data_IF_100462785307
#
_entry.id   IF_100462785307
#
_cell.length_a   1.000
_cell.length_b   1.000
_cell.length_c   1.000
_cell.angle_alpha   90.00
_cell.angle_beta   90.00
_cell.angle_gamma   90.00
#
_symmetry.space_group_name_H-M   'P 1'
#
loop_
_entity.id
_entity.type
_entity.pdbx_description
1 polymer ?
#
# COMPACT_ATOMS: atom_id res chain seq x y z
N UNK A 1 33.33 -4.05 9.52
CA UNK A 1 33.53 -3.78 8.51
C UNK A 1 32.37 -3.56 7.44
N UNK A 2 31.30 -3.30 6.55
CA UNK A 2 30.70 -3.38 5.89
C UNK A 2 31.65 -3.65 4.28
N UNK A 3 30.95 -4.68 3.60
CA UNK A 3 31.55 -5.09 2.49
C UNK A 3 31.13 -3.84 1.34
N UNK A 4 31.82 -3.65 0.47
CA UNK A 4 31.66 -2.78 -0.64
C UNK A 4 31.93 -3.03 -2.04
N UNK A 5 30.30 -3.41 -2.34
CA UNK A 5 30.21 -3.71 -4.01
C UNK A 5 29.35 -2.65 -4.62
N UNK A 6 29.67 -1.42 -4.34
CA UNK A 6 29.46 -0.09 -5.30
C UNK A 6 29.97 0.15 -6.24
N UNK A 7 28.21 0.34 -7.16
CA UNK A 7 28.81 -0.12 -8.88
C UNK A 7 29.23 -1.26 -8.74
N UNK A 8 29.42 -2.16 -8.47
CA UNK A 8 29.64 -3.97 -8.84
C UNK A 8 28.94 -4.55 -10.02
N UNK A 9 29.24 -5.32 -10.65
CA UNK A 9 28.79 -6.22 -11.70
C UNK A 9 28.19 -7.44 -10.84
N UNK A 10 27.06 -8.00 -10.35
CA UNK A 10 26.41 -8.91 -9.70
C UNK A 10 25.34 -9.64 -10.09
N UNK A 11 25.26 -9.13 -11.42
CA UNK A 11 23.67 -9.94 -12.18
C UNK A 11 23.87 -11.20 -12.43
N UNK A 12 22.89 -11.78 -12.19
CA UNK A 12 22.77 -13.34 -12.35
C UNK A 12 23.78 -13.90 -10.98
N UNK A 13 24.36 -13.40 -10.02
CA UNK A 13 25.10 -13.80 -8.87
C UNK A 13 24.01 -14.66 -8.25
N UNK A 14 24.86 -15.39 -7.21
CA UNK A 14 23.64 -16.00 -6.07
C UNK A 14 24.82 -15.64 -4.79
N UNK A 15 23.81 -14.68 -3.75
CA UNK A 15 24.38 -14.31 -2.43
C UNK A 15 23.38 -14.64 -1.85
N UNK A 16 22.90 -15.69 -1.86
CA UNK A 16 21.87 -16.40 -0.89
C UNK A 16 22.38 -16.82 0.69
N UNK A 17 22.08 -16.48 1.83
CA UNK A 17 22.48 -16.72 3.04
C UNK A 17 23.40 -15.64 2.88
N UNK A 18 24.22 -15.04 2.10
CA UNK A 18 25.02 -13.77 2.36
C UNK A 18 25.14 -12.59 3.41
N UNK A 19 25.81 -12.48 4.59
CA UNK A 19 26.21 -11.62 5.41
C UNK A 19 26.53 -10.24 4.54
N UNK A 20 25.52 -9.03 4.23
CA UNK A 20 25.43 -8.18 3.65
C UNK A 20 25.76 -7.03 4.07
N UNK A 21 25.02 -7.31 5.62
CA UNK A 21 24.46 -5.98 6.61
C UNK A 21 25.63 -4.69 6.80
N UNK A 22 25.57 -3.77 6.70
CA UNK A 22 26.04 -2.47 6.56
C UNK A 22 26.94 -2.48 5.58
N UNK A 23 27.05 -3.32 4.47
CA UNK A 23 27.55 -3.01 2.61
C UNK A 23 26.77 -1.84 2.42
N UNK A 24 27.76 -1.78 1.49
CA UNK A 24 27.57 -0.59 0.03
C UNK A 24 27.86 -1.13 -0.92
N UNK A 25 26.45 -1.15 -1.97
CA UNK A 25 25.85 -1.52 -2.66
C UNK A 25 24.92 -0.58 -3.62
N UNK A 26 25.68 0.53 -3.15
CA UNK A 26 25.19 1.85 -4.05
C UNK A 26 25.22 1.36 -5.60
N UNK A 27 24.34 1.23 -6.50
CA UNK A 27 24.17 1.39 -8.28
C UNK A 27 24.85 0.27 -8.43
N UNK A 28 25.22 -0.80 -7.59
CA UNK A 28 25.44 -2.17 -7.92
C UNK A 28 24.11 -2.94 -9.25
N UNK A 29 24.79 -3.73 -10.08
CA UNK A 29 24.05 -4.15 -11.44
C UNK A 29 23.75 -5.73 -10.87
N UNK A 30 22.41 -6.18 -10.44
CA UNK A 30 22.13 -7.38 -9.40
C UNK A 30 21.00 -7.95 -10.24
N UNK A 31 20.69 -7.73 -11.11
CA UNK A 31 19.32 -8.22 -11.96
C UNK A 31 19.72 -9.82 -11.87
N UNK A 32 18.15 -10.16 -11.98
CA UNK A 32 17.98 -11.72 -11.94
C UNK A 32 18.89 -12.67 -10.75
N UNK A 33 19.39 -12.05 -9.48
CA UNK A 33 20.57 -12.16 -8.17
C UNK A 33 19.45 -13.11 -7.91
N UNK A 34 20.42 -14.09 -6.85
CA UNK A 34 19.42 -14.64 -5.56
C UNK A 34 20.04 -14.25 -4.39
N UNK A 35 18.99 -13.68 -3.72
CA UNK A 35 19.40 -12.84 -2.68
C UNK A 35 18.47 -13.25 -1.58
N UNK A 36 18.52 -15.12 -1.66
CA UNK A 36 17.38 -15.63 -0.40
C UNK A 36 18.04 -15.90 0.35
N UNK A 37 17.11 -14.94 1.76
CA UNK A 37 17.35 -15.09 3.38
C UNK A 37 18.89 -14.59 3.28
N UNK A 38 19.57 -13.12 2.54
CA UNK A 38 20.85 -12.79 2.48
C UNK A 38 20.02 -11.53 3.99
N UNK A 39 21.11 -11.05 4.48
CA UNK A 39 21.57 -10.63 5.57
C UNK A 39 21.66 -8.73 5.26
N UNK A 40 20.89 -7.72 4.63
CA UNK A 40 21.17 -7.20 3.70
C UNK A 40 20.33 -5.78 4.97
N UNK A 41 20.64 -6.20 6.42
CA UNK A 41 20.19 -5.01 7.86
C UNK A 41 20.90 -3.84 6.82
N UNK A 42 20.56 -2.59 7.23
CA UNK A 42 21.13 -1.65 7.08
C UNK A 42 22.06 -1.21 6.12
N UNK A 43 22.35 -2.20 5.19
CA UNK A 43 22.93 -1.77 3.97
C UNK A 43 22.06 -0.40 3.30
N UNK A 44 23.35 -0.08 2.20
CA UNK A 44 22.95 0.49 1.09
C UNK A 44 23.01 0.18 0.16
N UNK A 45 21.80 0.25 -0.39
CA UNK A 45 21.52 -0.01 -1.77
C UNK A 45 21.36 0.70 -3.05
N UNK A 46 21.25 2.37 -2.59
CA UNK A 46 20.31 3.21 -2.89
C UNK A 46 20.91 3.36 -4.61
N UNK A 47 19.43 3.38 -5.45
CA UNK A 47 20.02 3.15 -6.86
C UNK A 47 20.74 1.64 -7.30
N UNK A 48 20.41 0.97 -6.39
CA UNK A 48 20.57 -0.48 -7.17
C UNK A 48 19.76 -1.12 -8.23
N UNK A 49 20.40 -1.99 -9.41
CA UNK A 49 19.57 -2.69 -10.32
C UNK A 49 19.06 -3.57 -10.09
N UNK A 50 18.28 -3.95 -9.48
CA UNK A 50 17.70 -5.51 -8.78
C UNK A 50 16.65 -6.50 -9.89
N UNK A 51 16.47 -5.43 -11.05
CA UNK A 51 15.31 -6.53 -11.85
C UNK A 51 15.19 -8.09 -11.94
N UNK A 52 14.07 -8.74 -11.81
CA UNK A 52 13.56 -9.86 -11.53
C UNK A 52 14.66 -10.44 -10.54
N UNK A 53 14.93 -9.98 -9.46
CA UNK A 53 15.81 -10.37 -8.48
C UNK A 53 14.90 -11.07 -7.26
N UNK A 54 15.58 -12.08 -6.92
CA UNK A 54 14.77 -13.30 -5.56
C UNK A 54 15.22 -12.57 -4.36
N UNK A 55 14.52 -11.98 -3.47
CA UNK A 55 14.95 -11.46 -2.52
C UNK A 55 13.84 -12.31 -1.26
N UNK A 56 13.35 -13.46 -1.02
CA UNK A 56 12.74 -13.97 -0.49
C UNK A 56 13.22 -13.98 0.90
N UNK A 57 12.20 -13.96 1.71
CA UNK A 57 12.93 -13.74 3.09
C UNK A 57 14.20 -13.26 3.58
N UNK A 58 14.45 -12.33 2.88
CA UNK A 58 16.15 -11.23 2.97
C UNK A 58 15.45 -10.11 4.15
N UNK A 59 16.98 -10.53 4.74
CA UNK A 59 16.56 -9.40 6.04
C UNK A 59 17.13 -8.15 5.34
N UNK A 60 16.05 -6.72 5.25
CA UNK A 60 16.49 -5.59 4.48
C UNK A 60 16.01 -4.29 5.69
N UNK A 61 16.13 -4.64 6.85
CA UNK A 61 15.42 -3.79 8.03
C UNK A 61 16.57 -2.71 8.26
N UNK A 62 15.91 -1.25 8.16
CA UNK A 62 16.91 -0.36 8.18
C UNK A 62 17.59 -0.07 6.69
N UNK A 63 17.45 -0.95 6.18
CA UNK A 63 18.21 -0.53 4.65
C UNK A 63 17.94 0.44 3.74
N UNK A 64 18.97 0.66 3.09
CA UNK A 64 18.27 2.65 2.31
C UNK A 64 18.19 1.57 0.69
N UNK A 65 17.11 1.48 0.23
CA UNK A 65 16.60 1.27 -1.10
C UNK A 65 16.50 2.13 -2.19
N UNK A 66 16.31 3.77 -1.66
CA UNK A 66 16.01 4.97 -2.44
C UNK A 66 16.48 4.95 -3.70
N UNK A 67 15.54 5.42 -4.75
CA UNK A 67 15.59 4.96 -5.72
C UNK A 67 16.27 3.68 -6.68
N UNK A 68 15.99 2.84 -6.12
CA UNK A 68 16.51 1.07 -6.96
C UNK A 68 15.83 0.95 -7.92
N UNK A 69 15.88 -0.07 -8.32
CA UNK A 69 14.73 -1.04 -9.47
C UNK A 69 14.53 -2.04 -8.77
N UNK A 70 13.69 -2.84 -8.42
CA UNK A 70 13.25 -3.94 -7.84
C UNK A 70 11.97 -4.71 -8.88
N UNK A 71 11.92 -3.59 -10.19
CA UNK A 71 10.81 -4.61 -10.97
C UNK A 71 10.75 -5.65 -11.06
N UNK A 72 9.25 -6.43 -10.87
CA UNK A 72 9.10 -7.80 -11.15
C UNK A 72 10.10 -8.61 -10.24
N UNK A 73 10.92 -7.82 -9.37
CA UNK A 73 11.51 -8.86 -7.79
C UNK A 73 10.54 -9.87 -7.70
N UNK A 74 11.06 -10.93 -6.48
CA UNK A 74 10.30 -11.49 -5.57
C UNK A 74 10.99 -11.09 -4.34
N UNK A 75 10.13 -10.33 -3.29
CA UNK A 75 10.45 -9.96 -2.20
C UNK A 75 10.04 -11.06 -1.32
N UNK A 76 8.95 -11.83 -1.30
CA UNK A 76 8.20 -12.75 -0.64
C UNK A 76 9.00 -12.74 0.96
N UNK A 77 8.29 -12.30 1.83
CA UNK A 77 8.62 -12.73 3.28
C UNK A 77 9.71 -11.80 3.47
N UNK A 78 9.85 -11.09 2.67
CA UNK A 78 11.05 -10.14 3.20
C UNK A 78 10.61 -9.16 4.73
N UNK A 79 12.13 -8.91 5.20
CA UNK A 79 11.35 -7.65 6.54
C UNK A 79 12.49 -6.23 5.97
N UNK A 80 11.38 -5.42 5.59
CA UNK A 80 11.88 -4.16 5.10
C UNK A 80 11.35 -3.45 5.96
N UNK A 81 11.31 -3.67 7.63
CA UNK A 81 10.75 -2.95 8.64
C UNK A 81 11.93 -1.45 8.41
N UNK A 82 11.47 -0.32 8.32
CA UNK A 82 12.39 0.85 8.95
C UNK A 82 13.04 1.17 7.86
N UNK A 83 13.11 0.32 6.89
CA UNK A 83 13.82 0.53 5.43
C UNK A 83 13.65 1.84 4.68
N UNK A 84 14.48 2.73 3.93
CA UNK A 84 14.33 3.71 2.97
C UNK A 84 13.90 3.19 2.22
N UNK A 85 12.49 3.02 1.09
CA UNK A 85 12.49 3.11 0.01
C UNK A 85 11.80 3.88 -0.86
N UNK A 86 11.92 5.06 -0.82
CA UNK A 86 11.63 6.83 -1.31
C UNK A 86 12.29 6.61 -2.60
N UNK A 87 11.15 6.59 -3.59
CA UNK A 87 11.14 6.57 -5.13
C UNK A 87 11.76 5.40 -5.80
N UNK A 88 11.38 4.06 -4.95
CA UNK A 88 12.03 2.73 -5.24
C UNK A 88 10.44 2.63 -6.58
N UNK A 89 11.78 1.36 -7.80
CA UNK A 89 10.62 1.05 -8.22
C UNK A 89 10.16 -0.53 -8.39
N UNK A 90 9.19 -1.32 -7.44
CA UNK A 90 8.47 -2.26 -7.00
C UNK A 90 7.81 -2.21 -8.41
N UNK A 91 7.53 -2.01 -9.42
CA UNK A 91 6.18 -2.55 -10.17
C UNK A 91 6.40 -3.65 -10.65
N UNK A 92 5.32 -4.39 -11.01
CA UNK A 92 5.43 -6.06 -11.38
C UNK A 92 5.61 -7.25 -10.45
N UNK A 93 6.42 -6.54 -8.67
CA UNK A 93 6.78 -7.42 -8.00
C UNK A 93 5.97 -8.08 -7.28
N UNK A 94 6.21 -8.89 -6.80
CA UNK A 94 5.39 -9.97 -4.76
C UNK A 94 5.96 -9.33 -3.95
N UNK A 95 5.53 -9.01 -3.45
CA UNK A 95 5.59 -8.72 -2.00
C UNK A 95 4.70 -9.04 -1.27
N UNK A 96 4.13 -10.02 -1.42
CA UNK A 96 3.59 -10.92 -0.37
C UNK A 96 4.29 -11.03 0.70
N UNK A 97 3.35 -10.72 2.23
CA UNK A 97 3.75 -10.94 3.75
C UNK A 97 4.96 -9.94 4.01
N UNK A 98 5.40 -9.18 2.49
CA UNK A 98 6.17 -8.51 3.51
C UNK A 98 6.28 -7.51 4.64
N UNK A 99 7.07 -7.25 5.16
CA UNK A 99 6.77 -6.72 6.59
C UNK A 99 7.49 -4.82 6.14
N UNK A 100 7.05 -4.13 5.60
CA UNK A 100 7.10 -2.42 5.46
C UNK A 100 6.82 -1.84 6.71
N UNK A 101 6.49 -2.49 7.79
CA UNK A 101 6.12 -0.83 9.38
C UNK A 101 7.20 0.05 9.37
N UNK A 102 6.46 1.12 9.47
CA UNK A 102 7.63 1.95 9.79
C UNK A 102 8.93 2.59 8.47
N UNK A 103 8.44 1.92 7.50
CA UNK A 103 9.27 1.95 5.78
C UNK A 103 9.08 3.27 5.37
N UNK A 104 9.89 3.93 4.70
CA UNK A 104 9.33 5.40 3.82
C UNK A 104 8.99 4.73 2.61
N UNK A 105 7.84 4.62 1.73
CA UNK A 105 7.42 4.40 0.46
C UNK A 105 7.31 5.73 -0.38
N UNK A 106 7.51 6.63 0.49
CA UNK A 106 7.06 8.05 -0.47
C UNK A 106 7.62 8.40 -1.87
N UNK A 107 6.40 8.40 -3.14
CA UNK A 107 6.49 8.24 -3.86
C UNK A 107 6.88 6.96 -4.75
N UNK A 108 6.98 5.68 -3.88
CA UNK A 108 7.12 4.78 -4.60
C UNK A 108 6.35 4.17 -5.79
N UNK A 109 6.90 3.13 -6.60
CA UNK A 109 5.81 3.13 -7.83
C UNK A 109 5.82 1.33 -7.86
N UNK A 110 4.44 1.15 -7.20
CA UNK A 110 3.75 -0.33 -7.14
C UNK A 110 2.94 -0.55 -7.52
N UNK A 111 2.58 -0.37 -9.02
CA UNK A 111 1.98 -0.60 -9.96
C UNK A 111 1.83 -2.10 -10.52
N UNK A 112 0.75 -2.39 -10.40
CA UNK A 112 0.60 -4.32 -10.80
C UNK A 112 1.59 -5.04 -9.27
N UNK A 113 1.89 -4.78 -8.52
CA UNK A 113 2.17 -5.48 -7.79
C UNK A 113 1.50 -6.38 -6.70
N UNK A 114 1.76 -7.56 -6.25
CA UNK A 114 1.18 -8.35 -5.15
C UNK A 114 1.74 -8.14 -4.13
N UNK A 115 0.55 -7.54 -3.08
CA UNK A 115 1.13 -7.48 -1.94
C UNK A 115 0.22 -8.01 -0.64
N UNK A 116 -0.26 -8.62 -0.92
CA UNK A 116 -1.16 -9.48 -0.30
C UNK A 116 -0.34 -9.93 1.28
N UNK A 117 -1.29 -9.62 2.46
CA UNK A 117 -0.94 -10.19 3.86
C UNK A 117 0.87 -9.19 3.90
N UNK A 118 0.92 -8.29 3.03
CA UNK A 118 1.52 -7.38 3.71
C UNK A 118 1.54 -6.34 4.79
N UNK A 119 2.54 -5.99 5.48
CA UNK A 119 2.24 -5.34 6.42
C UNK A 119 2.98 -3.57 6.39
N UNK A 120 2.02 -3.11 6.59
CA UNK A 120 2.46 -1.49 5.95
C UNK A 120 2.65 -0.31 7.51
N UNK A 121 1.98 -1.23 8.92
CA UNK A 121 1.81 -0.15 9.62
C UNK A 121 2.78 0.82 10.03
N UNK A 122 2.18 2.04 10.46
CA UNK A 122 2.78 3.28 10.04
C UNK A 122 3.90 3.88 9.21
N UNK A 123 3.72 3.08 8.21
CA UNK A 123 4.39 3.38 6.85
C UNK A 123 4.27 4.17 6.12
N UNK A 124 5.13 5.34 5.62
CA UNK A 124 4.90 6.53 4.50
C UNK A 124 4.79 5.98 3.09
N UNK A 125 4.11 6.47 2.66
CA UNK A 125 2.92 5.77 0.81
C UNK A 125 2.48 7.03 0.32
N UNK A 126 3.16 8.41 0.91
CA UNK A 126 2.81 9.67 -0.03
C UNK A 126 3.29 9.88 -1.08
N UNK A 127 2.57 10.48 -2.41
CA UNK A 127 2.57 10.36 -3.36
C UNK A 127 2.57 9.37 -4.15
N UNK A 128 2.77 7.97 -3.47
CA UNK A 128 2.67 6.84 -3.84
C UNK A 128 1.88 6.24 -5.60
N UNK A 129 2.48 5.62 -6.31
CA UNK A 129 1.97 5.19 -7.63
C UNK A 129 1.20 3.63 -7.53
N UNK A 130 0.40 3.25 -6.80
CA UNK A 130 -0.07 2.29 -6.78
C UNK A 130 -1.37 1.40 -7.64
N UNK A 131 -1.38 1.77 -8.86
CA UNK A 131 -2.22 1.41 -9.64
C UNK A 131 -2.71 0.07 -9.59
N UNK A 132 -3.69 -0.52 -9.77
CA UNK A 132 -4.39 -2.56 -10.05
C UNK A 132 -3.53 -3.58 -9.39
N UNK A 133 -3.06 -2.75 -8.17
CA UNK A 133 -2.17 -3.99 -6.91
C UNK A 133 -3.41 -4.40 -6.33
N UNK A 134 -2.52 -5.81 -5.95
CA UNK A 134 -3.59 -6.21 -4.76
C UNK A 134 -2.63 -5.91 -3.48
N UNK A 135 -3.41 -5.32 -3.02
CA UNK A 135 -3.49 -5.21 -1.15
C UNK A 135 -4.38 -6.16 -0.14
N UNK A 136 -5.01 -7.15 -0.65
CA UNK A 136 -6.10 -7.88 -0.11
C UNK A 136 -5.74 -7.90 1.24
N UNK A 137 -6.37 -8.60 2.26
CA UNK A 137 -6.31 -8.61 3.61
C UNK A 137 -4.55 -8.09 4.02
N UNK A 138 -4.39 -7.00 3.83
CA UNK A 138 -2.85 -5.78 4.39
C UNK A 138 -3.22 -5.02 5.43
N UNK A 139 -2.05 -4.99 6.34
CA UNK A 139 -2.10 -4.57 7.89
C UNK A 139 -1.55 -3.24 6.86
N UNK A 140 -2.59 -2.34 7.08
CA UNK A 140 -2.53 -0.70 6.76
C UNK A 140 -2.85 0.22 7.61
N UNK A 141 -2.83 -0.17 8.74
CA UNK A 141 -2.92 0.79 10.13
C UNK A 141 -1.96 2.06 10.09
N UNK A 142 -2.94 3.10 10.74
CA UNK A 142 -1.72 3.90 10.07
C UNK A 142 -0.42 4.40 9.55
N UNK A 143 -0.88 3.93 8.30
CA UNK A 143 -0.66 4.15 7.08
C UNK A 143 -0.88 5.37 6.57
N UNK A 144 0.34 6.54 6.21
CA UNK A 144 0.00 7.47 4.95
C UNK A 144 -0.22 7.49 3.48
N UNK A 145 -0.95 7.34 3.25
CA UNK A 145 -1.53 7.57 1.63
C UNK A 145 -1.70 8.78 1.10
N UNK A 146 -1.28 9.78 1.80
CA UNK A 146 -1.65 11.26 1.12
C UNK A 146 -1.21 11.33 -0.28
N UNK A 147 -1.93 11.98 -1.06
CA UNK A 147 -1.97 12.04 -2.57
C UNK A 147 -1.75 11.23 -3.37
N UNK A 148 -1.56 9.58 -2.72
CA UNK A 148 -1.06 8.71 -3.74
C UNK A 148 -2.54 8.27 -4.43
N UNK A 149 -1.47 7.08 -5.59
CA UNK A 149 -2.90 6.61 -6.79
C UNK A 149 -3.51 5.05 -6.51
N UNK A 150 -4.14 4.70 -6.13
CA UNK A 150 -4.29 3.87 -5.85
C UNK A 150 -5.47 3.18 -6.73
N UNK A 151 -5.92 3.96 -7.52
CA UNK A 151 -7.32 3.41 -8.74
C UNK A 151 -6.88 2.00 -9.19
N UNK A 152 -8.45 1.51 -8.95
CA UNK A 152 -8.57 -0.01 -9.62
C UNK A 152 -7.76 -0.99 -8.81
N UNK A 153 -7.24 -0.85 -7.32
CA UNK A 153 -6.70 -1.48 -6.87
C UNK A 153 -7.36 -2.47 -5.85
N UNK A 154 -6.92 -3.94 -5.09
CA UNK A 154 -7.73 -4.41 -4.29
C UNK A 154 -7.51 -4.33 -2.83
N UNK A 155 -8.00 -3.41 -2.10
CA UNK A 155 -8.29 -3.46 -0.87
C UNK A 155 -8.92 -4.61 0.39
N UNK A 156 -9.78 -5.48 -0.28
CA UNK A 156 -10.31 -6.39 0.54
C UNK A 156 -10.05 -6.77 1.21
N UNK A 157 -10.87 -6.57 2.54
CA UNK A 157 -10.00 -7.20 3.81
C UNK A 157 -9.21 -6.26 4.46
N UNK A 158 -8.65 -4.90 3.81
CA UNK A 158 -7.78 -4.70 4.48
C UNK A 158 -8.10 -3.61 5.82
N UNK A 159 -6.60 -3.77 6.97
CA UNK A 159 -7.05 -3.03 7.90
C UNK A 159 -6.43 -1.83 7.92
N UNK A 160 -7.40 -0.48 7.83
CA UNK A 160 -6.45 0.80 7.50
C UNK A 160 -7.10 1.24 8.34
N UNK A 161 -7.52 1.05 9.53
CA UNK A 161 -7.76 2.08 11.22
C UNK A 161 -6.86 3.39 10.97
N UNK A 162 -6.98 4.44 10.73
CA UNK A 162 -6.29 5.39 11.28
C UNK A 162 -5.47 5.81 10.30
N UNK A 163 -5.41 5.30 9.17
CA UNK A 163 -5.22 5.36 7.94
C UNK A 163 -5.48 6.91 7.28
N UNK A 164 -4.03 7.68 6.74
CA UNK A 164 -4.44 9.41 5.85
C UNK A 164 -4.54 8.87 4.45
N UNK A 165 -5.62 8.91 3.97
CA UNK A 165 -6.08 8.92 2.96
C UNK A 165 -6.53 10.15 2.03
N UNK A 166 -5.60 11.40 2.83
CA UNK A 166 -6.34 12.80 2.77
C UNK A 166 -5.80 12.57 0.65
N UNK A 167 -6.54 13.66 -0.12
CA UNK A 167 -6.28 14.07 -1.41
C UNK A 167 -5.97 12.26 -2.55
N UNK A 168 -6.52 11.31 -1.81
CA UNK A 168 -5.92 10.20 -2.45
C UNK A 168 -6.35 9.90 -3.21
N UNK A 169 -6.30 9.16 -4.68
CA UNK A 169 -7.40 8.80 -5.97
C UNK A 169 -7.66 7.42 -6.17
N UNK A 170 -8.52 7.12 -5.76
CA UNK A 170 -9.46 5.72 -5.01
C UNK A 170 -10.39 5.27 -6.11
N UNK A 171 -10.26 5.59 -7.31
CA UNK A 171 -11.54 5.53 -8.17
C UNK A 171 -11.40 3.83 -8.54
N UNK A 172 -12.66 3.31 -8.32
CA UNK A 172 -12.85 1.72 -8.62
C UNK A 172 -11.73 0.87 -7.96
N UNK A 173 -11.83 1.06 -6.50
CA UNK A 173 -10.85 0.89 -5.58
C UNK A 173 -11.84 -0.69 -5.12
N UNK A 174 -11.37 -1.56 -4.95
CA UNK A 174 -12.06 -2.45 -3.80
C UNK A 174 -11.89 -2.06 -2.26
N UNK A 175 -12.90 -1.89 -2.02
CA UNK A 175 -13.01 -1.58 -0.31
C UNK A 175 -13.81 -2.75 0.65
N UNK A 176 -13.79 -3.84 -0.35
CA UNK A 176 -14.90 -4.61 0.80
C UNK A 176 -14.73 -5.09 1.94
N UNK A 177 -15.32 -5.06 3.26
CA UNK A 177 -14.72 -5.99 4.62
C UNK A 177 -13.53 -5.29 5.34
N UNK A 178 -13.43 -3.85 4.15
CA UNK A 178 -12.09 -3.19 4.54
C UNK A 178 -12.51 -2.62 6.02
N UNK A 179 -11.98 -2.33 6.83
CA UNK A 179 -11.89 -1.70 8.43
C UNK A 179 -11.22 0.12 8.29
N UNK A 180 -12.08 1.01 8.08
CA UNK A 180 -11.29 2.18 7.69
C UNK A 180 -11.73 2.71 9.00
N UNK A 181 -11.91 2.74 10.04
CA UNK A 181 -12.14 3.19 11.38
C UNK A 181 -11.54 4.42 11.32
N UNK A 182 -11.71 5.53 11.30
CA UNK A 182 -10.87 6.79 11.63
C UNK A 182 -10.08 7.16 10.60
N UNK A 183 -10.08 6.67 9.48
CA UNK A 183 -9.52 7.16 8.63
C UNK A 183 -9.15 8.51 8.18
N UNK A 184 -8.66 8.99 7.76
CA UNK A 184 -8.78 10.68 6.77
C UNK A 184 -9.20 10.17 5.50
N UNK A 185 -10.33 10.52 4.95
CA UNK A 185 -10.60 10.46 3.87
C UNK A 185 -10.82 11.80 2.61
N UNK A 186 -10.32 13.26 3.56
CA UNK A 186 -10.64 14.06 3.32
C UNK A 186 -10.16 14.39 1.64
N UNK A 187 -10.86 15.27 0.54
CA UNK A 187 -10.57 15.25 -0.43
C UNK A 187 -10.22 14.06 -0.98
N UNK A 188 -10.56 13.05 -0.87
CA UNK A 188 -10.23 11.89 -1.38
C UNK A 188 -11.18 11.72 -2.74
N UNK A 189 -10.59 10.76 -3.86
CA UNK A 189 -11.69 11.03 -5.13
C UNK A 189 -12.14 9.29 -5.51
N UNK A 190 -13.16 8.80 -4.50
CA UNK A 190 -13.77 7.21 -4.35
C UNK A 190 -15.03 6.93 -5.74
N UNK A 191 -14.93 7.44 -6.80
CA UNK A 191 -16.11 7.78 -7.92
C UNK A 191 -15.66 6.15 -8.02
N UNK A 192 -16.96 5.55 -7.99
CA UNK A 192 -16.93 3.72 -8.47
C UNK A 192 -15.94 3.02 -7.50
N UNK A 193 -15.84 3.46 -6.26
CA UNK A 193 -15.63 2.68 -5.47
C UNK A 193 -16.60 1.35 -4.55
N UNK A 194 -15.82 0.57 -4.24
CA UNK A 194 -16.92 -0.64 -3.42
C UNK A 194 -16.72 -0.97 -1.91
N UNK A 195 -17.57 -0.09 -1.30
CA UNK A 195 -17.54 -0.14 0.38
C UNK A 195 -18.40 -1.31 0.80
N UNK A 196 -18.55 -2.10 0.22
CA UNK A 196 -19.38 -3.27 0.49
C UNK A 196 -19.03 -3.90 2.36
N UNK A 197 -19.99 -3.92 2.63
CA UNK A 197 -19.77 -4.40 4.37
C UNK A 197 -18.26 -3.83 5.19
N UNK A 198 -18.07 -2.66 4.49
CA UNK A 198 -16.65 -1.60 5.21
C UNK A 198 -17.19 -1.17 6.48
N UNK A 199 -16.02 -1.08 7.19
CA UNK A 199 -16.58 -0.40 8.54
C UNK A 199 -15.84 0.94 8.53
N UNK A 200 -16.65 2.15 8.63
CA UNK A 200 -16.02 3.37 8.71
C UNK A 200 -16.36 4.28 9.61
N UNK A 201 -16.64 4.04 10.86
CA UNK A 201 -16.65 4.52 12.14
C UNK A 201 -15.56 5.59 12.11
N UNK A 202 -16.26 7.18 12.16
CA UNK A 202 -15.58 8.13 12.78
C UNK A 202 -14.26 8.72 11.33
N UNK A 203 -14.81 7.54 10.51
CA UNK A 203 -13.92 8.08 9.29
C UNK A 203 -14.43 9.42 8.43
N UNK A 204 -13.51 10.66 8.23
CA UNK A 204 -13.63 11.87 7.91
C UNK A 204 -13.65 11.74 5.93
N UNK A 205 -15.27 11.69 5.43
CA UNK A 205 -15.17 12.02 4.30
C UNK A 205 -15.44 13.66 3.53
N UNK A 206 -15.34 14.16 4.43
CA UNK A 206 -15.26 15.85 4.15
C UNK A 206 -14.57 16.01 2.43
N UNK A 207 -15.58 16.59 1.52
CA UNK A 207 -15.09 16.87 0.27
C UNK A 207 -15.01 15.68 -0.51
N UNK A 208 -14.74 14.65 0.22
CA UNK A 208 -14.71 13.41 -0.77
C UNK A 208 -15.61 13.04 -2.23
N UNK A 209 -14.99 12.71 -3.04
CA UNK A 209 -16.47 12.17 -4.41
C UNK A 209 -16.80 11.02 -4.26
N UNK A 210 -17.89 10.72 -4.23
CA UNK A 210 -18.58 9.18 -3.73
C UNK A 210 -19.27 8.58 -4.86
N UNK A 211 -19.73 9.62 -5.71
CA UNK A 211 -20.13 9.16 -7.30
C UNK A 211 -19.82 7.74 -7.64
N UNK A 212 -21.26 7.06 -7.76
CA UNK A 212 -21.24 5.64 -7.99
C UNK A 212 -20.63 4.70 -6.70
N UNK A 213 -20.47 5.26 -5.60
CA UNK A 213 -19.70 4.07 -4.75
C UNK A 213 -20.65 3.74 -4.27
N UNK A 214 -20.49 1.84 -3.98
CA UNK A 214 -21.50 1.24 -3.08
C UNK A 214 -21.25 1.21 -2.20
N UNK A 215 -21.84 1.32 -1.33
CA UNK A 215 -21.99 1.11 0.37
C UNK A 215 -23.03 0.12 0.91
N UNK A 216 -23.37 -0.96 0.29
CA UNK A 216 -24.40 -2.12 1.00
C UNK A 216 -23.83 -2.73 2.09
N UNK A 217 -24.65 -2.80 3.28
CA UNK A 217 -24.01 -3.27 4.28
C UNK A 217 -23.02 -2.59 4.90
N UNK A 218 -22.35 -1.32 4.54
CA UNK A 218 -21.40 -0.56 5.23
C UNK A 218 -21.85 0.18 6.98
N UNK A 219 -20.71 -0.33 7.44
CA UNK A 219 -21.37 -0.17 9.02
C UNK A 219 -20.80 1.64 9.58
N UNK A 220 -22.19 2.09 9.35
CA UNK A 220 -22.07 3.32 9.92
C UNK A 220 -22.06 4.21 11.03
N UNK A 221 -22.08 4.64 12.22
CA UNK A 221 -22.32 5.37 13.50
C UNK A 221 -23.28 6.80 12.55
N UNK A 222 -24.33 7.26 13.78
CA UNK A 222 -24.98 8.16 13.32
C UNK A 222 -24.18 9.95 12.83
N UNK A 223 -22.78 9.78 14.19
CA UNK A 223 -22.49 11.07 14.23
C UNK A 223 -21.44 11.00 12.56
N UNK A 224 -21.11 9.75 11.82
CA UNK A 224 -20.63 9.98 10.69
C UNK A 224 -21.36 10.79 9.71
N UNK A 225 -22.79 10.28 9.54
CA UNK A 225 -23.57 11.10 8.76
C UNK A 225 -24.12 12.00 8.78
N UNK A 226 -23.99 12.87 9.98
CA UNK A 226 -24.19 14.58 10.01
C UNK A 226 -23.23 15.55 9.68
N UNK A 227 -22.11 14.50 9.77
CA UNK A 227 -20.73 15.44 8.26
C UNK A 227 -21.06 15.27 7.18
N UNK A 228 -21.90 14.44 6.82
CA UNK A 228 -21.39 14.04 5.44
C UNK A 228 -22.47 14.14 4.32
N UNK A 229 -23.55 14.56 5.15
CA UNK A 229 -25.25 14.28 4.99
C UNK A 229 -25.70 14.98 3.62
N UNK A 230 -24.81 15.79 3.09
CA UNK A 230 -24.88 16.91 1.89
C UNK A 230 -24.52 15.80 0.75
N UNK A 231 -23.68 14.87 0.45
CA UNK A 231 -23.08 14.21 -0.70
C UNK A 231 -23.67 12.83 -0.77
N UNK A 232 -24.20 12.00 0.57
CA UNK A 232 -24.06 10.77 1.02
C UNK A 232 -25.58 9.79 0.45
N UNK A 233 -26.13 10.63 -0.09
CA UNK A 233 -28.09 10.34 -0.77
C UNK A 233 -28.06 9.52 0.12
N UNK A 234 -28.24 9.12 1.76
CA UNK A 234 -28.35 8.14 1.96
C UNK A 234 -29.95 7.95 2.74
N UNK A 235 -30.41 6.36 2.42
CA UNK A 235 -31.31 5.90 3.12
C UNK A 235 -31.17 4.90 4.25
N UNK A 236 -32.05 4.70 5.33
CA UNK A 236 -32.06 3.96 6.61
C UNK A 236 -32.14 2.57 5.53
N UNK A 237 -31.35 1.55 5.94
CA UNK A 237 -31.58 0.25 5.43
C UNK A 237 -32.85 -0.23 6.67
N UNK A 238 -33.76 -1.32 6.09
CA UNK A 238 -34.67 -1.62 6.98
C UNK A 238 -34.30 -3.14 7.41
N UNK A 239 -33.64 -3.68 6.54
CA UNK A 239 -33.38 -5.15 7.61
C UNK A 239 -32.04 -5.19 8.25
N UNK A 240 -31.45 -3.90 8.72
CA UNK A 240 -30.25 -3.84 9.48
C UNK A 240 -30.13 -2.63 10.22
N UNK A 241 -30.56 -2.81 11.56
CA UNK A 241 -30.08 -2.13 12.40
C UNK A 241 -29.23 -0.93 12.91
N UNK A 242 -28.98 -0.05 12.30
CA UNK A 242 -27.39 1.18 12.08
C UNK A 242 -26.72 1.22 10.57
N UNK A 243 -27.59 0.48 9.67
CA UNK A 243 -26.77 0.46 8.25
C UNK A 243 -27.99 1.23 7.69
N UNK A 244 -27.12 1.81 6.52
CA UNK A 244 -27.79 2.66 5.44
C UNK A 244 -27.63 2.36 3.69
N UNK A 245 -28.32 2.72 3.09
CA UNK A 245 -28.59 2.11 1.57
C UNK A 245 -28.21 3.49 1.28
N UNK A 246 -27.47 3.71 -0.20
CA UNK A 246 -28.03 4.78 -1.52
C UNK A 246 -29.34 5.05 -1.58
N UNK A 247 -29.72 6.37 -1.73
CA UNK A 247 -31.01 6.44 -2.46
C UNK A 247 -30.44 5.88 -4.16
N UNK A 248 -31.44 4.81 -4.85
CA UNK A 248 -31.05 4.65 -6.23
C UNK A 248 -30.74 6.23 -6.67
N UNK A 249 -29.90 5.97 -7.64
CA UNK A 249 -29.87 7.17 -8.26
C UNK A 249 -31.05 7.33 -9.26
N UNK A 250 -32.21 7.17 -9.59
CA UNK A 250 -33.24 7.37 -10.49
C UNK A 250 -32.55 8.67 -11.24
N UNK A 251 -32.19 8.47 -12.30
CA UNK A 251 -31.46 9.41 -13.01
C UNK A 251 -33.00 10.37 -13.25
N UNK A 252 -31.79 11.90 -12.88
CA UNK A 252 -33.31 12.56 -13.25
C UNK A 252 -32.27 13.33 -14.43
N UNK A 253 -32.97 13.56 -16.20
CA UNK A 253 -32.62 13.73 -16.86
C UNK A 253 -31.58 14.50 -16.96
#
# INVERSE_FOLDING_TARGET
MGINFSRGFLTKSNLSQASLNWGDLTYAKMSESQLIETDLTKANLTGAFMVKSVLRSAKLSGANLSYSNLRGANLSDANCCGANLQEINLREANLTGVNFNWANLSKARLSCAVLKQASFFGSNLTDAFIKEADLSHTNLEQVNFQNSRLSYSNLQGANLQGANLQGAKLRYIDLREANLQGANLRDADLEGADLTNAIVDNADFTNATLRDTKVIGTQLKPQTIQKNLSELQLKRNPNYAGSFELLSTSYAV
#
